data_IF_693015963137
#
_entry.id   IF_693015963137
#
_cell.length_a   1.000
_cell.length_b   1.000
_cell.length_c   1.000
_cell.angle_alpha   90.00
_cell.angle_beta   90.00
_cell.angle_gamma   90.00
#
_symmetry.space_group_name_H-M   'P 1'
#
loop_
_entity.id
_entity.type
_entity.pdbx_description
1 polymer ?
#
# COMPACT_ATOMS: atom_id res chain seq x y z
N UNK A 1 6.81 -14.24 -6.32
CA UNK A 1 5.22 -13.75 -6.42
C UNK A 1 4.13 -13.82 -7.02
N UNK A 2 3.12 -13.82 -6.97
CA UNK A 2 2.28 -14.06 -7.67
C UNK A 2 1.93 -12.72 -8.75
N UNK A 3 0.89 -12.88 -9.74
CA UNK A 3 0.61 -11.77 -10.22
C UNK A 3 -0.25 -10.75 -9.19
N UNK A 4 -0.85 -11.16 -8.54
CA UNK A 4 -2.01 -10.01 -8.01
C UNK A 4 -1.47 -9.70 -6.62
N UNK A 5 0.06 -10.24 -6.00
CA UNK A 5 0.47 -9.35 -5.66
C UNK A 5 1.59 -8.47 -5.85
N UNK A 6 1.86 -8.61 -7.06
CA UNK A 6 2.83 -7.33 -7.63
C UNK A 6 1.53 -6.26 -8.10
N UNK A 7 0.66 -6.22 -8.19
CA UNK A 7 -0.41 -5.62 -8.54
C UNK A 7 -0.79 -4.73 -7.74
N UNK A 8 -1.21 -5.27 -6.28
CA UNK A 8 -1.16 -4.66 -5.12
C UNK A 8 0.10 -3.55 -4.47
N UNK A 9 1.03 -4.16 -4.74
CA UNK A 9 2.32 -3.71 -4.89
C UNK A 9 2.13 -2.55 -5.62
N UNK A 10 1.99 -2.83 -6.80
CA UNK A 10 2.38 -1.53 -7.87
C UNK A 10 1.07 -0.73 -7.31
N UNK A 11 -0.03 -0.60 -7.30
CA UNK A 11 -0.39 0.20 -6.73
C UNK A 11 0.15 1.13 -5.44
N UNK A 12 0.69 0.26 -4.38
CA UNK A 12 0.89 1.05 -3.42
C UNK A 12 2.38 1.89 -3.61
N UNK A 13 3.12 1.45 -4.58
CA UNK A 13 4.25 2.45 -5.32
C UNK A 13 3.34 3.50 -5.71
N UNK A 14 2.50 3.42 -6.60
CA UNK A 14 1.89 4.40 -7.16
C UNK A 14 1.48 5.37 -6.13
N UNK A 15 0.86 5.10 -5.06
CA UNK A 15 -0.13 6.11 -4.41
C UNK A 15 0.85 6.33 -2.97
N UNK A 16 2.07 5.89 -2.94
CA UNK A 16 3.17 6.84 -1.76
C UNK A 16 3.68 7.88 -3.39
N UNK A 17 4.22 7.79 -4.48
CA UNK A 17 4.58 8.52 -5.33
C UNK A 17 3.55 9.68 -5.33
N UNK A 18 2.20 9.63 -5.54
CA UNK A 18 1.12 10.34 -6.06
C UNK A 18 1.12 11.45 -4.32
N UNK A 19 1.39 10.41 -3.59
CA UNK A 19 1.07 11.27 -2.15
C UNK A 19 2.52 12.40 -2.28
N UNK A 20 3.31 12.17 -2.39
CA UNK A 20 4.39 12.97 -2.50
C UNK A 20 4.31 14.35 -3.61
N UNK A 21 4.18 13.98 -4.24
CA UNK A 21 3.50 14.93 -5.91
C UNK A 21 2.26 15.23 -5.61
N UNK A 22 1.77 15.11 -4.56
CA UNK A 22 0.62 16.42 -4.31
C UNK A 22 -0.53 16.37 -4.49
N UNK A 23 -0.91 15.50 -5.50
CA UNK A 23 -1.82 15.50 -7.08
C UNK A 23 -2.93 14.51 -6.05
N UNK A 24 -4.15 15.47 -5.42
CA UNK A 24 -5.00 14.91 -4.70
C UNK A 24 -6.08 13.71 -5.44
N UNK A 25 -6.39 14.23 -6.54
CA UNK A 25 -7.38 13.01 -7.47
C UNK A 25 -6.33 12.32 -7.65
N UNK A 26 -5.78 12.01 -8.53
CA UNK A 26 -4.96 10.60 -8.62
C UNK A 26 -4.32 9.89 -7.78
N UNK A 27 -3.78 10.22 -6.49
CA UNK A 27 -3.91 9.85 -5.16
C UNK A 27 -4.93 9.13 -4.90
N UNK A 28 -6.11 9.75 -4.69
CA UNK A 28 -7.51 9.29 -4.17
C UNK A 28 -8.01 7.95 -5.15
N UNK A 29 -7.89 8.05 -6.70
CA UNK A 29 -7.83 7.06 -7.77
C UNK A 29 -6.70 5.96 -7.00
N UNK A 30 -5.58 6.09 -6.79
CA UNK A 30 -4.41 5.09 -6.58
C UNK A 30 -4.84 4.08 -5.39
N UNK A 31 -5.25 5.20 -4.46
CA UNK A 31 -5.54 4.27 -3.06
C UNK A 31 -6.58 3.54 -3.37
N UNK A 32 -7.85 4.07 -3.81
CA UNK A 32 -9.35 3.42 -3.97
C UNK A 32 -8.95 1.98 -4.86
N UNK A 33 -8.51 2.18 -6.06
CA UNK A 33 -7.65 1.11 -6.81
C UNK A 33 -6.70 0.19 -6.09
N UNK A 34 -5.92 0.71 -5.60
CA UNK A 34 -5.27 -0.45 -4.57
C UNK A 34 -6.08 -1.21 -3.38
N UNK A 35 -7.20 -0.51 -3.12
CA UNK A 35 -8.01 -1.08 -2.31
C UNK A 35 -8.66 -1.87 -2.64
N UNK A 36 -9.18 -2.05 -3.74
CA UNK A 36 -9.99 -2.69 -4.96
C UNK A 36 -9.28 -4.21 -5.29
N UNK A 37 -8.08 -3.82 -5.33
CA UNK A 37 -6.88 -4.87 -6.04
C UNK A 37 -6.66 -6.02 -4.53
N UNK A 38 -6.90 -5.11 -3.42
CA UNK A 38 -6.43 -5.83 -2.48
C UNK A 38 -7.88 -6.74 -2.47
N UNK A 39 -9.20 -6.62 -2.34
CA UNK A 39 -9.46 -7.54 -2.38
C UNK A 39 -10.25 -8.53 -3.55
N UNK A 40 -9.54 -8.21 -4.54
CA UNK A 40 -9.64 -9.35 -5.61
C UNK A 40 -8.49 -10.19 -5.19
N UNK A 41 -7.05 -9.94 -5.00
CA UNK A 41 -6.04 -10.69 -4.43
C UNK A 41 -6.73 -11.45 -3.06
N UNK A 42 -7.64 -10.88 -1.96
CA UNK A 42 -8.30 -12.27 -1.38
C UNK A 42 -9.16 -13.21 -1.84
N UNK A 43 -9.71 -12.45 -2.58
CA UNK A 43 -10.65 -13.21 -3.27
C UNK A 43 -9.84 -14.60 -4.63
N UNK A 44 -9.27 -14.07 -5.07
CA UNK A 44 -8.56 -15.12 -5.94
C UNK A 44 -6.94 -15.68 -5.55
N UNK A 45 -6.11 -15.32 -4.77
CA UNK A 45 -5.13 -15.61 -4.26
C UNK A 45 -5.52 -16.20 -2.90
N UNK A 46 -6.22 -16.49 -2.27
CA UNK A 46 -6.83 -16.32 -0.83
C UNK A 46 -5.76 -15.54 0.03
N UNK A 47 -5.88 -15.73 1.47
CA UNK A 47 -5.57 -14.66 2.48
C UNK A 47 -3.65 -15.46 2.47
N UNK A 48 -2.63 -14.25 2.22
CA UNK A 48 -1.99 -14.50 2.59
C UNK A 48 -1.31 -13.38 3.74
N UNK A 49 -0.50 -14.22 4.70
CA UNK A 49 -0.26 -12.96 6.07
C UNK A 49 1.15 -11.79 5.60
N UNK A 50 2.04 -12.26 4.55
CA UNK A 50 2.79 -12.06 4.19
C UNK A 50 2.64 -10.52 3.44
N UNK A 51 1.06 -10.25 2.88
CA UNK A 51 0.47 -9.56 2.10
C UNK A 51 -0.25 -8.18 3.17
N UNK A 52 -0.67 -8.95 4.48
CA UNK A 52 -0.85 -7.73 5.97
C UNK A 52 -0.08 -6.30 5.66
N UNK A 53 0.63 -6.63 5.91
CA UNK A 53 1.82 -5.06 5.96
C UNK A 53 1.30 -4.27 5.15
N UNK A 54 1.02 -4.52 3.81
CA UNK A 54 0.89 -3.93 2.32
C UNK A 54 -0.85 -3.83 2.59
N UNK A 55 -1.16 -4.57 2.76
CA UNK A 55 -3.21 -4.13 2.97
C UNK A 55 -3.34 -3.38 3.83
N UNK A 56 -2.93 -3.19 5.22
CA UNK A 56 -2.50 -2.13 6.30
C UNK A 56 -1.93 -1.31 5.90
N UNK A 57 -1.14 -0.43 4.82
CA UNK A 57 -1.03 0.35 4.49
C UNK A 57 -1.67 0.97 3.58
N UNK A 58 -2.19 0.87 2.96
CA UNK A 58 -3.63 1.46 2.21
C UNK A 58 -4.62 2.46 3.53
N UNK A 59 -4.94 1.80 4.29
CA UNK A 59 -5.71 1.97 5.09
C UNK A 59 -5.27 3.06 5.89
N UNK A 60 -3.75 2.95 6.55
CA UNK A 60 -2.99 3.91 7.17
C UNK A 60 -2.64 5.25 6.52
N UNK A 61 -2.53 4.94 5.32
CA UNK A 61 -1.92 6.29 4.10
C UNK A 61 -3.48 6.91 4.18
N UNK A 62 -4.42 6.26 4.12
CA UNK A 62 -6.02 7.13 4.15
C UNK A 62 -6.41 7.62 5.35
N UNK A 63 -6.32 7.21 6.68
CA UNK A 63 -6.46 7.67 8.00
C UNK A 63 -5.10 8.70 7.71
N UNK A 64 -4.36 8.92 7.76
CA UNK A 64 -2.90 10.14 7.83
C UNK A 64 -3.16 11.23 6.81
N UNK A 65 -3.76 10.81 5.45
CA UNK A 65 -4.25 11.58 4.70
C UNK A 65 -5.55 12.74 5.43
N UNK A 66 -6.36 12.12 5.61
CA UNK A 66 -7.39 12.56 6.25
C UNK A 66 -7.18 12.93 7.51
N UNK A 67 -6.35 12.89 8.62
CA UNK A 67 -6.41 13.38 10.34
C UNK A 67 -5.25 14.78 9.77
N UNK A 68 -3.69 14.34 8.91
CA UNK A 68 -2.74 14.97 9.52
C UNK A 68 -2.62 16.21 8.48
N UNK A 69 -3.88 15.81 7.41
CA UNK A 69 -3.11 17.20 6.04
C UNK A 69 -1.83 17.18 5.55
N UNK A 70 -1.44 17.89 4.93
CA UNK A 70 0.00 18.15 4.07
C UNK A 70 0.83 18.15 4.72
N UNK A 71 1.00 18.29 6.53
CA UNK A 71 2.22 18.68 6.69
C UNK A 71 2.22 18.03 7.85
N UNK A 72 3.04 16.41 7.31
CA UNK A 72 3.92 15.67 8.57
C UNK A 72 4.92 15.14 7.64
N UNK A 73 6.53 15.66 7.91
CA UNK A 73 7.45 14.94 7.33
C UNK A 73 7.92 13.67 7.95
N UNK A 74 7.62 13.24 9.26
CA UNK A 74 7.99 12.54 10.24
C UNK A 74 6.77 11.33 10.05
N UNK A 75 5.74 11.59 9.38
CA UNK A 75 4.62 10.50 9.42
C UNK A 75 4.99 9.98 7.99
N UNK A 76 5.70 10.99 6.63
CA UNK A 76 5.74 10.42 5.85
C UNK A 76 7.17 9.45 5.60
N UNK A 77 8.41 9.33 6.59
CA UNK A 77 9.57 8.67 6.97
C UNK A 77 8.50 7.67 7.24
N UNK A 78 8.19 7.29 8.55
CA UNK A 78 7.45 5.62 8.83
C UNK A 78 6.38 5.44 7.62
N UNK A 79 6.02 5.62 6.87
CA UNK A 79 5.63 5.20 5.92
C UNK A 79 6.01 4.59 4.50
N UNK A 80 7.47 5.26 4.02
CA UNK A 80 8.21 4.54 3.79
C UNK A 80 8.87 3.39 4.20
N UNK A 81 9.69 3.56 5.80
CA UNK A 81 9.97 2.69 6.54
C UNK A 81 8.97 1.28 6.15
N UNK A 82 7.70 1.37 6.54
CA UNK A 82 6.99 0.61 6.84
C UNK A 82 6.85 -0.04 5.06
N UNK A 83 6.40 0.88 4.17
CA UNK A 83 6.39 0.60 2.88
C UNK A 83 7.53 -0.54 2.43
N UNK A 84 8.49 0.08 2.68
CA UNK A 84 9.80 -1.22 3.07
C UNK A 84 9.58 -2.76 3.25
N UNK A 85 9.16 -2.70 4.86
CA UNK A 85 8.80 -3.82 5.07
C UNK A 85 8.46 -4.59 3.98
N UNK A 86 6.88 -3.84 4.19
CA UNK A 86 5.76 -4.27 2.62
C UNK A 86 6.27 -5.29 1.59
N UNK A 87 7.38 -4.63 1.15
CA UNK A 87 7.99 -5.14 -0.26
C UNK A 87 8.71 -6.03 0.24
N UNK A 88 9.66 -6.33 1.38
CA UNK A 88 10.84 -7.36 1.41
C UNK A 88 10.00 -8.32 1.78
N UNK A 89 9.15 -8.24 2.98
CA UNK A 89 8.08 -9.51 3.52
C UNK A 89 7.97 -10.68 2.85
N UNK A 90 6.99 -10.31 1.50
CA UNK A 90 6.84 -11.09 0.41
C UNK A 90 8.07 -11.56 -0.67
N UNK A 91 9.31 -11.09 -0.14
CA UNK A 91 10.56 -11.48 -1.08
C UNK A 91 11.03 -12.71 -0.40
N UNK A 92 11.17 -12.42 1.33
CA UNK A 92 12.01 -13.04 1.93
C UNK A 92 11.38 -13.94 2.08
N UNK A 93 10.16 -14.31 2.30
CA UNK A 93 9.46 -15.55 3.26
C UNK A 93 8.55 -15.88 2.01
N UNK A 94 9.39 -17.64 1.45
CA UNK A 94 8.02 -18.03 0.77
C UNK A 94 6.99 -18.79 2.00
N UNK A 95 5.63 -18.65 1.55
CA UNK A 95 4.33 -19.26 1.38
C UNK A 95 4.22 -20.61 0.68
N UNK A 96 5.20 -21.90 0.94
CA UNK A 96 4.57 -22.82 0.62
C UNK A 96 3.09 -23.45 0.85
#
# INVERSE_FOLDING_TARGET
>A
MRLFEIIVLAFLICTIYLLFRKNKKLFLYSLFGGTISCLFHFYLESYRWQMVPAYLLFVIIFITYKKCGHSLFWMKGLLVVWFLCSIFLPIVVPVF
#
